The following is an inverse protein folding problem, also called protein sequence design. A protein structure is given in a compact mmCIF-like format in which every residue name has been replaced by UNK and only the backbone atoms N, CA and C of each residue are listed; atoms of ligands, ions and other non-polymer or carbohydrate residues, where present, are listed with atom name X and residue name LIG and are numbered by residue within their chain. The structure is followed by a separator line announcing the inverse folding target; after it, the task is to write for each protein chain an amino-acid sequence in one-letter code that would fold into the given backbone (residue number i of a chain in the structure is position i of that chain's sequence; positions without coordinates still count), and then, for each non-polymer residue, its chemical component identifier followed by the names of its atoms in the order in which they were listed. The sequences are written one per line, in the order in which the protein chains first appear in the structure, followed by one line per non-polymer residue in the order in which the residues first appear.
data_IF_225316618821
#
_entry.id   IF_225316618821
#
_cell.length_a   1.000
_cell.length_b   1.000
_cell.length_c   1.000
_cell.angle_alpha   90.00
_cell.angle_beta   90.00
_cell.angle_gamma   90.00
#
_symmetry.space_group_name_H-M   'P 1'
#
loop_
_entity.id
_entity.type
_entity.pdbx_description
1 polymer ?
#
# COMPACT_ATOMS: atom_id res chain seq x y z
N UNK A 1 -34.13 16.30 49.95
CA UNK A 1 -34.74 16.53 48.98
C UNK A 1 -34.75 18.30 49.06
N UNK A 2 -34.32 18.54 47.44
CA UNK A 2 -34.05 18.20 46.22
C UNK A 2 -32.86 18.96 45.61
N UNK A 3 -32.05 18.55 44.89
CA UNK A 3 -31.75 19.11 43.65
C UNK A 3 -31.10 20.50 43.35
N UNK A 4 -29.64 20.03 43.51
CA UNK A 4 -28.98 20.77 42.47
C UNK A 4 -29.13 20.39 40.88
N UNK A 5 -29.29 21.62 39.96
CA UNK A 5 -29.38 21.72 39.07
C UNK A 5 -28.46 23.12 38.33
N UNK A 6 -28.05 21.98 37.32
CA UNK A 6 -26.64 22.85 36.62
C UNK A 6 -27.33 24.18 35.84
N UNK A 7 -26.67 25.32 35.19
CA UNK A 7 -26.31 25.97 34.01
C UNK A 7 -24.71 25.53 33.26
N UNK A 8 -24.35 24.97 32.11
CA UNK A 8 -23.21 25.18 31.64
C UNK A 8 -23.49 26.96 30.69
N UNK A 9 -22.28 27.32 30.64
CA UNK A 9 -21.78 27.80 29.75
C UNK A 9 -20.40 28.15 29.31
N UNK A 10 -18.98 27.96 28.64
CA UNK A 10 -18.73 26.73 27.08
C UNK A 10 -17.58 27.43 27.30
N UNK A 11 -16.59 26.45 27.65
CA UNK A 11 -15.10 26.88 26.94
C UNK A 11 -15.16 25.77 25.98
N UNK A 12 -15.14 26.88 24.52
CA UNK A 12 -14.74 25.82 22.65
C UNK A 12 -13.54 25.40 23.53
N UNK A 13 -13.34 23.96 23.63
CA UNK A 13 -12.34 23.18 23.72
C UNK A 13 -11.60 22.66 22.19
N UNK A 14 -10.61 23.99 21.38
CA UNK A 14 -10.10 23.98 20.30
C UNK A 14 -9.54 22.46 20.55
N UNK A 15 -9.87 21.55 19.73
CA UNK A 15 -8.55 20.43 19.50
C UNK A 15 -7.25 20.77 18.54
N UNK A 16 -6.10 20.39 19.45
CA UNK A 16 -4.98 21.11 19.36
C UNK A 16 -4.95 19.96 17.97
N UNK A 17 -5.08 20.05 16.65
CA UNK A 17 -4.40 19.32 15.78
C UNK A 17 -3.41 18.79 15.97
N UNK A 18 -2.66 17.88 16.27
CA UNK A 18 -1.23 18.13 15.92
C UNK A 18 -0.44 18.18 14.66
N UNK A 19 0.76 18.83 14.72
CA UNK A 19 1.12 19.37 13.45
C UNK A 19 1.57 18.22 13.17
N UNK A 20 1.88 17.37 12.27
CA UNK A 20 2.24 16.15 11.94
C UNK A 20 3.24 17.02 11.30
N UNK A 21 4.86 17.21 11.49
CA UNK A 21 5.99 17.72 10.67
C UNK A 21 5.90 16.61 9.63
N UNK A 22 6.18 16.79 8.36
CA UNK A 22 6.00 16.76 6.95
C UNK A 22 7.32 15.71 6.74
N UNK A 23 7.11 14.74 6.83
CA UNK A 23 8.01 13.44 6.22
C UNK A 23 9.25 14.37 5.48
N UNK A 24 10.24 14.19 5.86
CA UNK A 24 11.61 14.21 5.06
C UNK A 24 11.67 14.64 3.59
N UNK A 25 10.85 13.47 3.13
CA UNK A 25 11.11 12.75 1.73
C UNK A 25 9.72 13.21 1.03
N UNK A 26 8.98 14.31 1.51
CA UNK A 26 7.82 14.82 0.94
C UNK A 26 7.56 15.42 -0.17
N UNK A 27 8.37 15.77 -0.74
CA UNK A 27 8.79 16.41 -1.92
C UNK A 27 9.13 16.03 -3.26
N UNK A 28 9.75 14.25 -2.68
CA UNK A 28 10.43 13.46 -4.11
C UNK A 28 8.43 12.32 -3.92
N UNK A 29 7.88 12.37 -2.56
CA UNK A 29 6.69 11.57 -3.30
C UNK A 29 5.61 12.48 -3.86
N UNK A 30 5.74 13.82 -3.89
CA UNK A 30 4.66 14.59 -4.51
C UNK A 30 5.29 14.66 -6.08
N UNK A 31 6.55 14.36 -6.13
CA UNK A 31 7.00 14.28 -7.51
C UNK A 31 6.70 12.41 -8.10
N UNK A 32 6.74 12.41 -7.75
CA UNK A 32 6.21 10.60 -7.61
C UNK A 32 4.91 10.45 -8.05
N UNK A 33 3.94 10.92 -7.10
CA UNK A 33 2.79 10.52 -7.41
C UNK A 33 2.34 11.69 -8.42
N UNK A 34 2.54 12.62 -8.35
CA UNK A 34 2.51 13.24 -10.06
C UNK A 34 3.01 12.57 -11.15
N UNK A 35 3.65 12.04 -11.04
CA UNK A 35 4.10 10.64 -12.55
C UNK A 35 3.15 10.35 -12.39
N UNK A 36 2.79 9.27 -11.17
CA UNK A 36 2.31 7.79 -11.24
C UNK A 36 0.67 8.54 -11.82
N UNK A 37 0.19 9.75 -11.44
CA UNK A 37 -1.03 9.89 -11.91
C UNK A 37 -1.41 10.31 -13.32
N UNK A 38 -0.28 10.91 -13.96
CA UNK A 38 0.21 11.14 -15.63
C UNK A 38 0.05 9.60 -16.02
N UNK A 39 0.85 8.69 -15.14
CA UNK A 39 0.61 6.88 -15.55
C UNK A 39 -0.85 6.47 -15.80
N UNK A 40 -1.62 7.14 -14.95
CA UNK A 40 -2.89 6.62 -14.53
C UNK A 40 -3.61 7.60 -15.58
N UNK A 41 -3.87 8.42 -16.23
CA UNK A 41 -4.46 9.31 -16.65
C UNK A 41 -5.08 8.20 -18.00
N UNK A 42 -6.70 8.47 -18.28
CA UNK A 42 -7.27 7.59 -19.20
C UNK A 42 -7.14 8.14 -20.74
N UNK A 43 -6.79 8.78 -20.82
CA UNK A 43 -5.94 8.86 -22.50
C UNK A 43 -4.67 8.81 -22.62
N UNK A 44 -3.77 9.79 -22.04
CA UNK A 44 -2.49 9.56 -22.30
C UNK A 44 -1.61 8.32 -21.48
N UNK A 45 -2.44 7.87 -20.04
CA UNK A 45 -1.69 6.99 -18.95
C UNK A 45 -1.25 5.45 -19.86
N UNK A 46 -0.83 4.69 -18.99
CA UNK A 46 -1.00 3.13 -19.02
C UNK A 46 -2.07 2.56 -19.80
N UNK A 47 -1.48 1.94 -20.64
CA UNK A 47 -2.60 0.95 -20.98
C UNK A 47 -2.84 -0.48 -19.66
N UNK A 48 -4.46 0.10 -18.98
CA UNK A 48 -4.35 -1.20 -17.78
C UNK A 48 -5.58 -2.51 -18.74
N UNK A 49 -4.78 -3.54 -18.66
CA UNK A 49 -5.54 -4.59 -18.93
C UNK A 49 -5.79 -5.64 -17.97
N UNK A 50 -7.09 -6.89 -18.64
CA UNK A 50 -7.34 -8.31 -17.71
C UNK A 50 -6.66 -9.20 -18.18
N UNK A 51 -5.85 -9.87 -17.87
CA UNK A 51 -5.14 -11.31 -18.28
C UNK A 51 -6.11 -11.89 -17.86
N UNK A 52 -6.25 -13.09 -19.16
CA UNK A 52 -6.91 -13.97 -18.58
C UNK A 52 -6.08 -15.37 -19.34
N UNK A 53 -6.16 -15.81 -17.98
CA UNK A 53 -5.52 -17.59 -18.37
C UNK A 53 -6.93 -18.86 -18.49
N UNK A 54 -6.62 -20.04 -18.30
CA UNK A 54 -7.75 -21.45 -18.03
C UNK A 54 -7.77 -21.11 -16.80
N UNK A 55 -6.94 -20.65 -15.78
CA UNK A 55 -7.13 -21.58 -14.66
C UNK A 55 -7.06 -20.21 -13.59
N UNK A 56 -6.98 -18.63 -14.24
CA UNK A 56 -6.83 -17.35 -13.55
C UNK A 56 -7.42 -16.21 -14.44
N UNK A 57 -7.93 -15.54 -13.79
CA UNK A 57 -8.38 -13.84 -14.32
C UNK A 57 -7.63 -12.86 -13.65
N UNK A 58 -7.19 -12.29 -14.24
CA UNK A 58 -5.97 -11.08 -13.19
C UNK A 58 -6.57 -9.45 -13.99
N UNK A 59 -7.12 -8.78 -13.26
CA UNK A 59 -7.92 -7.38 -14.01
C UNK A 59 -6.76 -6.30 -13.38
N UNK A 60 -6.91 -4.96 -14.32
CA UNK A 60 -6.42 -4.04 -13.72
C UNK A 60 -4.39 -4.27 -13.59
N UNK A 61 -3.98 -5.02 -14.29
CA UNK A 61 -2.49 -4.86 -14.83
C UNK A 61 -2.01 -4.24 -15.73
N UNK A 62 -0.61 -3.83 -16.05
CA UNK A 62 0.13 -3.95 -17.00
C UNK A 62 1.54 -4.60 -17.52
N UNK A 63 2.35 -4.39 -18.14
CA UNK A 63 3.64 -5.17 -17.81
C UNK A 63 5.07 -4.26 -17.70
N UNK A 64 5.94 -4.88 -17.42
CA UNK A 64 7.05 -4.01 -17.08
C UNK A 64 7.73 -2.74 -18.26
N UNK A 65 7.36 -3.81 -19.66
CA UNK A 65 7.38 -3.08 -21.19
C UNK A 65 6.46 -1.75 -21.37
N UNK A 66 5.08 -2.16 -20.95
CA UNK A 66 4.19 -0.59 -21.42
C UNK A 66 4.47 0.38 -19.79
N UNK A 67 5.24 0.03 -18.89
CA UNK A 67 6.04 0.80 -18.49
C UNK A 67 7.22 1.83 -19.58
N UNK A 68 8.31 0.52 -19.51
CA UNK A 68 9.26 1.68 -20.33
C UNK A 68 8.91 2.34 -21.22
N UNK A 69 8.13 2.15 -22.29
CA UNK A 69 7.72 3.20 -23.43
C UNK A 69 7.34 4.13 -23.19
N UNK A 70 5.81 3.94 -21.95
CA UNK A 70 5.88 5.31 -21.82
C UNK A 70 6.96 6.49 -21.30
N UNK A 71 7.27 5.66 -19.85
CA UNK A 71 8.33 6.63 -19.44
C UNK A 71 8.70 7.45 -20.48
N UNK A 72 9.90 6.35 -21.71
CA UNK A 72 10.54 7.10 -22.64
C UNK A 72 9.69 8.21 -23.48
N UNK A 73 8.41 7.85 -23.55
CA UNK A 73 7.50 8.69 -24.72
C UNK A 73 7.59 10.15 -23.91
N UNK A 74 7.18 9.91 -22.46
CA UNK A 74 6.25 11.27 -21.60
C UNK A 74 7.42 11.90 -20.68
N UNK A 75 8.46 11.56 -20.49
CA UNK A 75 9.14 12.02 -19.67
C UNK A 75 11.31 11.28 -20.39
N UNK A 76 11.42 12.93 -20.22
CA UNK A 76 13.23 12.57 -20.89
C UNK A 76 14.36 12.18 -20.06
N UNK A 77 13.77 10.58 -20.34
CA UNK A 77 14.48 9.08 -20.16
C UNK A 77 15.31 9.07 -21.08
N UNK A 78 16.55 8.88 -21.17
CA UNK A 78 17.30 8.76 -22.57
C UNK A 78 17.71 7.27 -22.67
N UNK A 79 17.59 6.50 -21.92
CA UNK A 79 17.40 4.63 -22.43
C UNK A 79 16.77 3.95 -21.24
N UNK A 80 16.55 2.82 -21.78
CA UNK A 80 15.83 1.84 -21.22
C UNK A 80 16.24 1.26 -19.42
N UNK A 81 17.84 1.59 -19.43
CA UNK A 81 18.41 1.56 -17.98
C UNK A 81 18.24 2.35 -17.11
N UNK A 82 17.76 3.60 -17.63
CA UNK A 82 17.64 4.89 -16.66
C UNK A 82 15.75 4.89 -16.07
N UNK A 83 15.12 4.13 -17.45
CA UNK A 83 13.56 3.65 -17.34
C UNK A 83 13.38 2.83 -16.18
N UNK A 84 14.60 2.09 -16.34
CA UNK A 84 14.30 0.84 -15.31
C UNK A 84 14.79 1.38 -13.62
N UNK A 85 15.58 1.98 -13.75
CA UNK A 85 16.14 2.81 -12.17
C UNK A 85 14.74 3.57 -11.65
N UNK A 86 14.38 4.33 -12.45
CA UNK A 86 13.09 4.86 -11.87
C UNK A 86 12.11 3.96 -11.68
N UNK A 87 11.79 3.28 -12.49
CA UNK A 87 10.70 2.21 -11.89
C UNK A 87 11.18 1.27 -10.70
N UNK A 88 12.30 1.24 -10.38
CA UNK A 88 12.47 0.61 -9.47
C UNK A 88 12.56 1.35 -7.91
N UNK A 89 13.25 2.60 -8.06
CA UNK A 89 12.62 3.69 -7.44
C UNK A 89 10.68 3.65 -6.70
N UNK A 90 9.75 3.84 -7.77
CA UNK A 90 8.39 3.72 -7.97
C UNK A 90 8.09 2.31 -6.88
N UNK A 91 8.81 1.01 -6.99
CA UNK A 91 8.39 -0.24 -6.30
C UNK A 91 8.78 -0.15 -5.43
N UNK A 92 10.31 0.41 -4.66
CA UNK A 92 10.95 0.83 -3.20
C UNK A 92 10.30 1.16 -2.62
N UNK A 93 9.19 2.51 -2.93
CA UNK A 93 8.70 3.29 -2.61
C UNK A 93 6.97 2.75 -1.91
N UNK A 94 6.63 1.75 -3.12
CA UNK A 94 5.59 1.19 -2.81
C UNK A 94 4.10 1.78 -3.87
N UNK A 95 4.76 2.68 -4.74
CA UNK A 95 3.77 2.87 -6.02
C UNK A 95 2.98 1.69 -7.01
N UNK A 96 4.31 1.00 -6.84
CA UNK A 96 4.32 0.16 -7.88
C UNK A 96 4.60 -1.39 -7.26
N UNK A 97 4.19 -2.73 -7.42
CA UNK A 97 4.25 -3.83 -7.10
C UNK A 97 3.69 -4.60 -8.46
N UNK A 98 4.36 -5.91 -8.40
CA UNK A 98 4.06 -7.11 -8.91
C UNK A 98 3.34 -7.96 -8.52
N UNK A 99 2.56 -8.74 -9.37
CA UNK A 99 1.16 -9.23 -8.88
C UNK A 99 1.50 -11.01 -8.21
N UNK A 100 2.95 -11.55 -9.13
CA UNK A 100 2.82 -12.99 -8.85
C UNK A 100 4.06 -12.93 -7.99
N UNK A 101 4.62 -11.76 -7.03
CA UNK A 101 5.72 -11.94 -6.59
C UNK A 101 5.85 -11.00 -5.64
N UNK A 102 6.57 -11.29 -4.69
CA UNK A 102 7.14 -10.45 -3.13
C UNK A 102 8.50 -9.74 -3.19
N UNK A 103 8.94 -9.88 -4.58
CA UNK A 103 10.04 -9.13 -4.82
C UNK A 103 10.13 -7.63 -5.37
N UNK A 104 10.38 -6.58 -4.87
CA UNK A 104 9.84 -5.36 -5.04
C UNK A 104 11.52 -4.75 -5.95
N UNK A 105 11.52 -5.42 -7.76
CA UNK A 105 12.24 -4.99 -8.61
C UNK A 105 11.53 -5.44 -9.77
N UNK A 106 11.73 -4.65 -10.47
CA UNK A 106 11.09 -4.24 -11.99
C UNK A 106 12.05 -5.65 -12.95
N UNK A 107 11.49 -6.82 -13.04
CA UNK A 107 11.90 -7.29 -14.23
C UNK A 107 11.47 -7.04 -15.11
N UNK A 108 12.28 -7.11 -16.01
CA UNK A 108 12.43 -6.76 -17.72
C UNK A 108 11.93 -7.38 -18.86
N UNK A 109 11.32 -8.56 -18.36
CA UNK A 109 10.73 -9.22 -18.90
C UNK A 109 9.06 -9.15 -19.12
N UNK A 110 8.65 -9.42 -20.90
CA UNK A 110 7.05 -9.55 -20.82
C UNK A 110 5.90 -10.44 -20.00
N UNK A 111 6.39 -11.11 -19.21
CA UNK A 111 5.95 -12.02 -18.67
C UNK A 111 5.12 -11.66 -16.97
N UNK A 112 6.19 -10.73 -16.66
CA UNK A 112 5.56 -10.24 -14.95
C UNK A 112 4.67 -9.12 -14.96
N UNK A 113 3.38 -8.89 -14.61
CA UNK A 113 2.42 -8.24 -14.57
C UNK A 113 2.37 -7.38 -13.55
N UNK A 114 2.21 -5.75 -13.09
CA UNK A 114 2.48 -5.00 -12.19
C UNK A 114 1.15 -4.08 -11.92
N UNK A 115 1.16 -3.84 -10.91
CA UNK A 115 -0.26 -3.04 -10.38
C UNK A 115 0.35 -1.51 -9.84
N UNK A 116 -0.42 -0.65 -9.49
CA UNK A 116 -0.41 0.84 -9.31
C UNK A 116 -0.53 0.50 -7.77
N UNK A 117 -0.05 0.91 -6.83
CA UNK A 117 -1.03 0.90 -5.61
C UNK A 117 -2.06 2.19 -5.16
N UNK A 118 -2.92 1.82 -4.64
CA UNK A 118 -4.01 2.59 -4.07
C UNK A 118 -3.55 4.26 -3.04
N UNK A 119 -4.00 4.96 -3.66
CA UNK A 119 -3.80 6.68 -3.21
C UNK A 119 -3.62 6.38 -1.69
N UNK A 120 -4.53 5.62 -0.93
CA UNK A 120 -4.82 5.77 0.49
C UNK A 120 -3.43 4.98 0.59
N UNK A 121 -2.49 4.12 0.51
CA UNK A 121 -1.34 3.27 0.65
C UNK A 121 -0.32 4.03 0.60
N UNK A 122 -0.23 5.26 0.03
CA UNK A 122 0.77 6.34 -0.82
C UNK A 122 1.49 6.41 0.79
N UNK A 123 2.90 6.54 0.41
CA UNK A 123 3.97 7.08 1.84
C UNK A 123 3.82 8.40 2.34
N UNK A 124 3.41 9.76 1.39
CA UNK A 124 3.03 11.16 1.70
C UNK A 124 1.70 11.06 2.59
N UNK A 125 0.62 10.31 3.03
CA UNK A 125 -0.27 10.44 3.98
C UNK A 125 0.50 9.82 5.31
N UNK A 126 1.31 9.58 5.29
CA UNK A 126 2.62 9.57 6.64
C UNK A 126 1.66 8.21 7.27
N UNK A 127 1.17 7.39 6.57
CA UNK A 127 1.19 5.93 7.24
C UNK A 127 2.02 5.42 8.09
N UNK A 128 1.85 5.60 9.79
CA UNK A 128 2.81 4.73 10.09
C UNK A 128 1.88 3.54 10.30
N UNK A 129 1.60 2.40 9.96
CA UNK A 129 1.11 1.20 10.21
C UNK A 129 1.01 0.77 11.58
N UNK A 130 -0.22 0.65 12.17
CA UNK A 130 -0.08 0.49 13.85
C UNK A 130 0.21 -1.00 13.62
N UNK A 131 0.78 -1.29 14.86
CA UNK A 131 1.26 -3.19 15.25
C UNK A 131 -0.49 -3.69 15.21
N UNK A 132 -0.92 -3.09 15.36
CA UNK A 132 -2.39 -3.26 15.82
C UNK A 132 -2.85 -3.92 14.00
N UNK A 133 -2.87 -2.79 13.14
CA UNK A 133 -3.07 -3.21 11.74
C UNK A 133 -2.26 -4.51 11.47
N UNK A 134 -1.34 -4.41 11.28
CA UNK A 134 -0.41 -5.55 10.97
C UNK A 134 -0.42 -7.04 11.61
N UNK A 135 -0.88 -6.98 12.62
CA UNK A 135 -1.52 -8.19 13.45
C UNK A 135 -2.73 -8.50 12.97
N UNK A 136 -3.45 -7.75 12.48
CA UNK A 136 -4.91 -8.12 11.45
C UNK A 136 -4.94 -8.36 10.05
N UNK A 137 -3.57 -7.87 9.34
CA UNK A 137 -3.40 -8.48 8.00
C UNK A 137 -2.72 -9.69 8.54
N UNK A 138 -1.99 -10.04 8.90
CA UNK A 138 -1.02 -11.30 9.09
C UNK A 138 -2.38 -12.39 10.00
N UNK A 139 -2.97 -12.21 10.45
CA UNK A 139 -3.91 -13.14 11.26
C UNK A 139 -5.10 -13.50 10.24
N UNK A 140 -5.28 -12.62 9.41
CA UNK A 140 -6.02 -12.85 7.99
C UNK A 140 -5.80 -13.98 7.32
N UNK A 141 -4.74 -13.37 7.11
CA UNK A 141 -3.56 -14.14 5.81
C UNK A 141 -3.40 -16.12 6.63
N UNK A 142 -3.57 -15.95 7.97
CA UNK A 142 -3.46 -17.18 8.26
C UNK A 142 -4.63 -18.00 8.14
N UNK A 143 -5.88 -17.31 8.52
CA UNK A 143 -7.15 -17.78 8.29
C UNK A 143 -7.76 -18.38 7.28
N UNK A 144 -7.09 -17.76 6.25
CA UNK A 144 -7.40 -18.00 4.82
C UNK A 144 -6.84 -19.09 4.06
N UNK A 145 -6.59 -19.90 4.38
CA UNK A 145 -5.59 -21.72 4.27
C UNK A 145 -5.77 -21.66 2.74
N UNK A 146 -4.94 -20.72 2.42
CA UNK A 146 -4.64 -20.50 0.78
C UNK A 146 -2.83 -20.80 0.64
N UNK A 147 -2.22 -21.70 -0.21
CA UNK A 147 -0.82 -21.84 0.09
C UNK A 147 -0.18 -20.61 -0.43
N UNK A 148 -0.72 -19.41 -1.74
CA UNK A 148 -0.23 -18.22 -1.50
C UNK A 148 -0.54 -16.96 -0.66
N UNK A 149 -1.03 -17.57 0.45
CA UNK A 149 -1.33 -16.68 1.12
C UNK A 149 -0.42 -16.37 3.08
N UNK A 150 -0.05 -17.90 2.87
CA UNK A 150 0.69 -18.78 3.80
C UNK A 150 2.26 -17.41 4.14
N UNK A 151 2.03 -17.55 5.46
CA UNK A 151 3.13 -16.39 5.86
C UNK A 151 4.67 -17.30 5.74
N UNK A 152 5.50 -16.25 5.24
CA UNK A 152 6.41 -16.12 5.46
C UNK A 152 7.73 -16.57 6.49
N UNK A 153 8.39 -17.17 7.14
CA UNK A 153 9.33 -17.12 8.19
C UNK A 153 9.28 -16.02 8.59
N UNK A 154 9.74 -15.17 8.45
CA UNK A 154 9.95 -13.94 9.21
C UNK A 154 8.65 -13.25 9.71
N UNK A 155 7.35 -13.28 8.49
CA UNK A 155 6.37 -12.80 8.90
C UNK A 155 5.56 -13.43 9.97
N UNK A 156 5.67 -14.88 10.23
CA UNK A 156 5.44 -15.72 11.59
C UNK A 156 5.90 -15.44 12.52
N UNK A 157 7.48 -14.89 12.55
CA UNK A 157 7.85 -14.62 13.56
C UNK A 157 7.68 -13.26 14.12
N UNK A 158 7.19 -12.41 13.22
CA UNK A 158 6.66 -10.69 13.57
C UNK A 158 4.87 -11.32 14.09
N UNK A 159 3.87 -12.15 13.48
CA UNK A 159 3.41 -12.62 14.24
C UNK A 159 3.23 -13.08 15.74
N UNK A 160 4.12 -14.23 15.57
CA UNK A 160 4.42 -14.40 17.29
C UNK A 160 4.35 -13.51 18.46
N UNK A 161 5.76 -12.49 17.77
CA UNK A 161 6.09 -10.93 18.50
C UNK A 161 4.45 -10.23 19.46
N UNK A 162 3.88 -9.98 17.93
CA UNK A 162 2.73 -9.32 17.77
C UNK A 162 1.55 -9.57 18.80
N UNK A 163 1.40 -10.66 19.12
CA UNK A 163 0.90 -11.70 19.55
C UNK A 163 1.51 -11.76 21.16
N UNK A 164 2.49 -11.73 21.09
CA UNK A 164 2.98 -11.68 22.84
C UNK A 164 2.83 -10.34 22.60
N UNK A 165 3.06 -9.17 22.23
CA UNK A 165 3.41 -7.56 22.84
C UNK A 165 1.57 -7.43 22.52
N UNK A 166 0.42 -7.54 21.67
CA UNK A 166 -1.00 -7.08 22.03
C UNK A 166 -1.51 -8.81 22.49
N UNK A 167 -1.35 -9.21 23.67
CA UNK A 167 -1.79 -10.97 24.01
C UNK A 167 -2.95 -10.07 24.73
N UNK A 168 -3.46 -9.09 25.79
CA UNK A 168 -4.66 -8.61 26.17
C UNK A 168 -5.83 -8.25 24.87
N UNK A 169 -5.70 -7.63 23.93
CA UNK A 169 -6.02 -7.65 22.68
C UNK A 169 -6.23 -8.31 21.66
N UNK A 170 -5.78 -9.94 21.63
CA UNK A 170 -5.19 -10.09 20.72
C UNK A 170 -6.75 -11.05 20.41
N UNK A 171 -7.90 -11.14 21.07
CA UNK A 171 -9.50 -11.44 20.65
C UNK A 171 -9.83 -10.30 19.75
N UNK A 172 -9.39 -9.10 20.02
CA UNK A 172 -9.79 -8.03 19.04
C UNK A 172 -9.16 -8.38 17.68
N UNK A 173 -7.58 -8.32 17.76
CA UNK A 173 -7.26 -8.59 16.68
C UNK A 173 -8.18 -10.14 15.57
N UNK A 174 -8.17 -10.99 16.28
CA UNK A 174 -9.02 -12.13 16.00
C UNK A 174 -10.26 -11.74 15.25
N UNK A 175 -11.17 -11.41 15.98
CA UNK A 175 -12.40 -10.67 15.74
C UNK A 175 -12.41 -9.70 14.41
N UNK A 176 -11.23 -8.74 14.50
CA UNK A 176 -11.56 -7.42 13.31
C UNK A 176 -11.07 -8.63 12.17
N UNK A 177 -10.26 -9.39 12.20
CA UNK A 177 -9.79 -10.19 11.09
C UNK A 177 -10.36 -10.73 10.46
N UNK A 178 -11.42 -11.36 11.52
CA UNK A 178 -12.55 -12.44 10.87
C UNK A 178 -13.43 -11.61 10.31
N UNK A 179 -14.27 -10.19 10.78
CA UNK A 179 -14.94 -9.53 9.96
C UNK A 179 -14.61 -8.73 8.61
N UNK A 180 -12.94 -9.08 8.22
CA UNK A 180 -12.76 -8.25 7.56
C UNK A 180 -12.26 -9.67 6.36
N UNK A 181 -12.95 -11.09 6.89
CA UNK A 181 -12.38 -12.30 5.65
C UNK A 181 -13.93 -12.12 4.67
#
# INVERSE_FOLDING_TARGET
MASSNCTNTTSCSTSFAEEKHPHPNMLIYRKMEKLINQMLHSEDGIKIKTVKSFLSKIVSVFSGQDLIVWLIAHIDVFDEIDANHLLHLFASHGYIFQVDDHVITMKGGDTSFYRFQTPYFWPSNCWEPENMDYAVYLCKRTMQNKAHLELEDFEAENLAKLQKMLSRKWEFVFMQAEAQY
#
